data_IF_592153219353
#
_entry.id   IF_592153219353
#
_cell.length_a   1.000
_cell.length_b   1.000
_cell.length_c   1.000
_cell.angle_alpha   90.00
_cell.angle_beta   90.00
_cell.angle_gamma   90.00
#
_symmetry.space_group_name_H-M   'P 1'
#
loop_
_entity.id
_entity.type
_entity.pdbx_description
1 polymer ?
#
# COMPACT_ATOMS: atom_id res chain seq x y z
N UNK A 1 -11.51 -27.64 -5.24
CA UNK A 1 -12.28 -26.26 -4.42
C UNK A 1 -11.38 -25.11 -4.95
N UNK A 2 -12.31 -24.30 -5.94
CA UNK A 2 -10.85 -23.92 -6.75
C UNK A 2 -9.72 -22.48 -5.62
N UNK A 3 -8.46 -23.33 -6.03
CA UNK A 3 -7.71 -21.90 -5.49
C UNK A 3 -7.51 -20.72 -6.10
N UNK A 4 -8.34 -20.58 -7.20
CA UNK A 4 -8.65 -19.75 -7.73
C UNK A 4 -9.47 -18.74 -7.18
N UNK A 5 -10.55 -19.23 -6.34
CA UNK A 5 -11.53 -18.66 -5.25
C UNK A 5 -10.59 -18.26 -3.76
N UNK A 6 -9.96 -18.98 -3.48
CA UNK A 6 -8.82 -18.77 -2.48
C UNK A 6 -8.54 -17.09 -2.59
N UNK A 7 -7.51 -17.21 -3.69
CA UNK A 7 -6.80 -15.90 -4.27
C UNK A 7 -7.63 -14.57 -4.41
N UNK A 8 -8.61 -15.13 -5.36
CA UNK A 8 -10.12 -14.03 -5.29
C UNK A 8 -10.10 -13.22 -3.43
N UNK A 9 -10.61 -14.18 -2.68
CA UNK A 9 -11.22 -13.92 -1.68
C UNK A 9 -9.92 -13.34 -0.60
N UNK A 10 -8.64 -13.63 -0.70
CA UNK A 10 -7.09 -12.92 -0.42
C UNK A 10 -7.16 -11.24 -0.83
N UNK A 11 -7.26 -11.13 -1.91
CA UNK A 11 -7.20 -9.90 -2.61
C UNK A 11 -7.92 -9.21 -2.36
N UNK A 12 -9.52 -9.75 -2.31
CA UNK A 12 -10.62 -8.78 -1.68
C UNK A 12 -10.32 -8.63 0.33
N UNK A 13 -9.34 -8.83 0.57
CA UNK A 13 -9.00 -8.42 2.04
C UNK A 13 -7.50 -7.78 2.10
N UNK A 14 -7.18 -8.02 0.93
CA UNK A 14 -6.11 -6.91 1.24
C UNK A 14 -6.49 -5.89 0.51
N UNK A 15 -6.70 -5.66 -0.87
CA UNK A 15 -7.49 -4.87 -1.06
C UNK A 15 -8.12 -3.87 -0.08
N UNK A 16 -9.49 -4.39 0.57
CA UNK A 16 -9.91 -3.81 2.21
C UNK A 16 -9.20 -3.40 3.21
N UNK A 17 -7.89 -3.93 3.41
CA UNK A 17 -7.30 -3.36 4.01
C UNK A 17 -6.33 -1.91 3.50
N UNK A 18 -5.88 -2.28 2.36
CA UNK A 18 -4.83 -1.37 2.06
C UNK A 18 -6.14 0.37 1.22
N UNK A 19 -7.18 -0.20 1.52
CA UNK A 19 -8.14 0.95 0.89
C UNK A 19 -8.77 2.01 2.68
N UNK A 20 -8.76 1.22 3.65
CA UNK A 20 -8.68 1.95 4.80
C UNK A 20 -7.59 2.78 5.10
N UNK A 21 -5.97 2.60 4.74
CA UNK A 21 -5.14 3.45 4.51
C UNK A 21 -5.21 4.83 3.76
N UNK A 22 -6.12 4.17 2.70
CA UNK A 22 -5.73 5.48 1.48
C UNK A 22 -6.93 6.26 2.24
N UNK A 23 -8.05 5.57 2.50
CA UNK A 23 -9.45 6.33 3.38
C UNK A 23 -8.78 7.79 4.34
N UNK A 24 -7.97 6.48 5.52
CA UNK A 24 -7.23 7.49 6.38
C UNK A 24 -6.66 9.06 6.08
N UNK A 25 -5.66 8.52 4.95
CA UNK A 25 -5.36 9.75 4.13
C UNK A 25 -5.97 10.51 3.53
N UNK A 26 -7.06 10.43 3.46
CA UNK A 26 -7.91 10.98 2.45
C UNK A 26 -8.66 12.66 3.53
N UNK A 27 -8.81 11.36 4.67
CA UNK A 27 -9.37 12.46 5.66
C UNK A 27 -8.39 12.82 6.72
N UNK A 28 -7.68 12.78 7.52
CA UNK A 28 -6.29 13.44 8.08
C UNK A 28 -6.07 14.80 7.77
N UNK A 29 -5.93 15.01 6.49
CA UNK A 29 -5.89 16.66 5.62
C UNK A 29 -7.23 17.45 6.39
N UNK A 30 -8.69 17.00 5.97
CA UNK A 30 -9.66 17.41 6.90
C UNK A 30 -9.75 17.94 8.15
N UNK A 31 -9.44 16.15 8.78
CA UNK A 31 -9.24 16.69 10.18
C UNK A 31 -7.92 17.62 10.54
N UNK A 32 -7.23 18.51 10.04
CA UNK A 32 -6.22 19.14 10.47
C UNK A 32 -7.02 20.70 10.28
N UNK A 33 -7.96 20.77 8.78
CA UNK A 33 -8.77 21.92 8.54
C UNK A 33 -9.43 21.89 9.94
N UNK A 34 -10.42 21.35 10.42
CA UNK A 34 -11.06 21.10 11.47
C UNK A 34 -10.47 21.48 13.13
N UNK A 35 -9.16 21.04 13.28
CA UNK A 35 -8.55 21.65 13.92
C UNK A 35 -8.32 22.96 14.17
N UNK A 36 -7.66 23.80 12.92
CA UNK A 36 -7.64 24.68 12.75
C UNK A 36 -8.86 25.97 12.66
N UNK A 37 -9.84 25.34 12.41
CA UNK A 37 -11.61 26.10 12.80
C UNK A 37 -11.33 26.25 14.33
N UNK A 38 -11.10 25.11 14.51
CA UNK A 38 -11.47 25.01 16.30
C UNK A 38 -10.67 25.34 17.01
N UNK A 39 -9.21 26.17 16.43
CA UNK A 39 -8.11 26.98 17.07
C UNK A 39 -8.52 28.55 16.73
N UNK A 40 -9.19 28.68 15.70
CA UNK A 40 -9.58 30.32 15.43
C UNK A 40 -10.74 30.44 16.19
N UNK A 41 -11.83 29.60 16.26
CA UNK A 41 -13.06 30.23 17.07
C UNK A 41 -12.94 29.72 18.79
N UNK A 42 -11.69 29.37 19.36
CA UNK A 42 -11.74 30.19 20.53
C UNK A 42 -10.72 30.63 20.51
N UNK A 43 -9.63 31.45 19.85
CA UNK A 43 -9.34 32.72 19.88
C UNK A 43 -10.08 33.92 19.32
N UNK A 44 -10.90 33.72 19.12
CA UNK A 44 -12.36 34.68 18.38
C UNK A 44 -12.96 34.86 19.69
N UNK A 45 -13.51 34.15 20.43
CA UNK A 45 -13.95 33.44 21.81
C UNK A 45 -13.13 34.38 22.89
N UNK A 46 -11.62 34.47 22.98
CA UNK A 46 -11.00 34.93 23.64
C UNK A 46 -10.18 36.52 23.36
N UNK A 47 -11.01 37.49 22.84
CA UNK A 47 -10.74 38.76 22.25
C UNK A 47 -10.46 39.77 23.25
N UNK A 48 -10.52 39.33 24.38
CA UNK A 48 -10.42 40.28 25.53
C UNK A 48 -9.11 40.74 26.33
N UNK A 49 -8.24 40.07 25.44
CA UNK A 49 -6.87 39.66 25.95
C UNK A 49 -5.89 40.52 24.99
N UNK A 50 -4.47 40.79 25.46
CA UNK A 50 -3.10 41.31 25.16
C UNK A 50 -2.89 40.53 23.73
N UNK A 51 -3.33 41.55 22.64
CA UNK A 51 -2.46 41.43 21.10
C UNK A 51 -1.82 40.42 20.77
N UNK A 52 -0.45 40.83 22.13
CA UNK A 52 1.04 39.74 21.84
C UNK A 52 0.94 38.28 21.82
N UNK A 53 -0.44 37.68 22.71
CA UNK A 53 -0.71 36.45 23.13
C UNK A 53 -1.27 35.58 21.98
N UNK A 54 -2.11 36.90 20.72
CA UNK A 54 -2.97 35.52 19.75
C UNK A 54 -1.84 35.57 18.91
N UNK A 55 -0.57 35.83 18.15
CA UNK A 55 0.26 35.60 17.35
C UNK A 55 1.00 33.55 17.88
N UNK A 56 0.81 33.20 19.06
CA UNK A 56 1.26 32.40 19.33
C UNK A 56 0.06 31.15 19.21
N UNK A 57 -1.04 31.81 19.13
CA UNK A 57 -2.23 30.98 19.40
C UNK A 57 -2.21 30.89 17.81
N UNK A 58 -2.68 31.68 16.97
CA UNK A 58 -2.47 31.22 15.46
C UNK A 58 -1.95 30.15 15.06
N UNK A 59 -0.50 30.65 15.55
CA UNK A 59 0.54 29.21 14.83
C UNK A 59 -0.03 28.21 15.24
N UNK A 60 -0.12 28.13 16.54
CA UNK A 60 -0.81 26.53 16.94
C UNK A 60 -2.00 25.62 15.90
N UNK A 61 -2.67 27.23 15.48
CA UNK A 61 -3.70 26.82 14.84
C UNK A 61 -3.58 26.34 13.09
N UNK A 62 -2.22 26.84 13.02
CA UNK A 62 -1.42 26.46 11.77
C UNK A 62 -1.11 25.14 11.66
N UNK A 63 -0.04 24.42 12.74
CA UNK A 63 0.63 23.48 12.99
C UNK A 63 -0.50 22.37 13.42
N UNK A 64 -2.03 22.37 13.57
CA UNK A 64 -2.74 21.74 13.17
C UNK A 64 -3.17 20.96 11.37
N UNK A 65 -3.64 22.02 11.12
CA UNK A 65 -3.05 21.41 9.70
C UNK A 65 -1.99 21.14 9.07
N UNK A 66 -0.64 21.89 9.19
CA UNK A 66 0.03 21.07 9.22
C UNK A 66 0.36 19.47 9.25
N UNK A 67 0.33 19.35 10.80
CA UNK A 67 0.09 18.13 10.61
C UNK A 67 -0.93 17.24 10.22
N UNK A 68 -1.91 17.74 9.57
CA UNK A 68 -3.06 16.81 8.98
C UNK A 68 -2.70 16.42 7.88
N UNK A 69 -2.23 17.74 6.67
CA UNK A 69 -1.33 17.09 5.31
C UNK A 69 -0.28 16.20 5.93
N UNK A 70 0.63 16.27 6.84
CA UNK A 70 2.08 15.64 6.57
C UNK A 70 1.43 14.21 7.27
N UNK A 71 0.61 14.04 7.68
CA UNK A 71 0.42 12.75 7.94
C UNK A 71 -0.09 12.01 7.00
N UNK A 72 -1.08 12.27 6.41
CA UNK A 72 -1.58 11.97 5.46
C UNK A 72 -0.78 11.66 3.88
N UNK A 73 0.31 12.62 4.02
CA UNK A 73 1.28 12.29 2.60
C UNK A 73 2.87 11.65 3.21
N UNK A 74 3.17 11.85 4.55
CA UNK A 74 4.23 11.13 5.18
C UNK A 74 3.80 9.36 5.71
N UNK A 75 2.49 9.10 6.18
CA UNK A 75 2.38 8.28 6.90
C UNK A 75 1.17 7.00 5.72
N UNK A 76 -0.19 7.72 6.04
CA UNK A 76 -1.50 6.87 5.63
C UNK A 76 -1.28 6.72 4.28
N UNK A 77 -0.85 7.32 3.54
CA UNK A 77 -0.85 7.24 1.66
C UNK A 77 0.66 6.15 1.47
N UNK A 78 2.05 6.10 2.23
CA UNK A 78 2.76 5.40 1.63
C UNK A 78 2.74 4.02 2.46
N UNK A 79 1.40 3.93 3.55
CA UNK A 79 0.98 2.66 3.77
C UNK A 79 0.16 1.81 3.14
N UNK A 80 -1.07 2.38 2.58
CA UNK A 80 -1.63 2.20 1.81
C UNK A 80 -1.45 1.58 0.63
N UNK A 81 -0.32 2.41 -0.18
CA UNK A 81 0.99 2.10 -1.57
C UNK A 81 1.67 0.82 -1.20
N UNK A 82 1.76 0.61 -0.15
CA UNK A 82 2.91 -0.28 0.02
C UNK A 82 2.06 -1.79 0.49
N UNK A 83 0.98 -1.41 0.96
CA UNK A 83 0.01 -2.55 0.82
C UNK A 83 -0.12 -3.19 -0.49
N UNK A 84 -0.57 -2.44 -1.35
CA UNK A 84 -1.24 -2.54 -2.60
C UNK A 84 0.32 -3.01 -3.61
N UNK A 85 1.00 -2.49 -3.51
CA UNK A 85 2.42 -3.14 -3.79
C UNK A 85 2.74 -4.54 -3.41
N UNK A 86 2.55 -4.85 -2.19
CA UNK A 86 2.65 -6.34 -1.43
C UNK A 86 1.37 -7.42 -1.49
N UNK A 87 0.14 -6.90 -2.09
CA UNK A 87 -0.48 -7.45 -2.67
C UNK A 87 -0.58 -8.23 -4.15
N UNK A 88 0.39 -6.91 -4.90
CA UNK A 88 0.70 -7.33 -6.28
C UNK A 88 1.34 -8.52 -6.30
N UNK A 89 2.58 -8.16 -5.27
CA UNK A 89 3.48 -9.73 -5.67
C UNK A 89 3.07 -10.77 -5.46
N UNK A 90 2.00 -10.99 -4.17
CA UNK A 90 1.66 -12.21 -3.52
C UNK A 90 0.50 -13.06 -4.35
N UNK A 91 -0.25 -11.43 -5.42
CA UNK A 91 -1.23 -12.41 -6.73
C UNK A 91 0.33 -12.69 -7.51
N UNK A 92 1.01 -12.36 -7.85
CA UNK A 92 1.74 -13.11 -8.88
C UNK A 92 2.35 -14.18 -8.87
N UNK A 93 2.82 -14.62 -7.32
CA UNK A 93 3.21 -15.48 -7.02
C UNK A 93 2.05 -16.96 -6.91
N UNK A 94 1.19 -16.83 -6.75
CA UNK A 94 -0.04 -17.45 -6.18
C UNK A 94 -0.71 -17.85 -7.77
N UNK A 95 -0.61 -16.63 -8.62
CA UNK A 95 -0.90 -17.00 -10.06
C UNK A 95 0.22 -17.98 -10.87
N UNK A 96 1.43 -17.65 -10.19
CA UNK A 96 2.62 -19.12 -10.96
C UNK A 96 2.34 -20.32 -10.54
N UNK A 97 1.93 -20.15 -9.39
CA UNK A 97 1.36 -21.57 -8.54
C UNK A 97 0.32 -21.89 -9.78
N UNK A 98 -0.77 -21.75 -9.19
CA UNK A 98 -1.96 -21.69 -9.75
C UNK A 98 -1.53 -22.15 -11.33
N UNK A 99 -1.19 -21.95 -11.99
CA UNK A 99 -0.68 -21.99 -13.36
C UNK A 99 -0.35 -23.13 -13.71
N UNK A 100 1.09 -23.52 -12.93
CA UNK A 100 2.00 -24.56 -12.74
C UNK A 100 1.02 -25.74 -12.52
N UNK A 101 0.21 -26.02 -11.24
CA UNK A 101 -1.14 -26.85 -10.94
C UNK A 101 -1.81 -27.29 -12.22
N UNK A 102 -2.34 -26.26 -13.37
CA UNK A 102 -2.82 -26.54 -14.26
C UNK A 102 -1.93 -27.13 -15.53
N UNK A 103 -1.14 -26.93 -15.67
CA UNK A 103 -0.24 -27.31 -16.57
C UNK A 103 0.49 -28.82 -16.51
N UNK A 104 0.89 -28.94 -15.06
CA UNK A 104 0.62 -30.52 -14.81
C UNK A 104 -0.35 -31.59 -14.39
N UNK A 105 -1.64 -30.99 -14.35
CA UNK A 105 -2.85 -31.37 -14.88
C UNK A 105 -3.15 -31.61 -16.55
N UNK A 106 -2.77 -31.15 -17.16
CA UNK A 106 -2.44 -31.12 -18.32
C UNK A 106 -1.98 -32.49 -18.90
N UNK A 107 -0.77 -32.51 -18.10
CA UNK A 107 0.20 -33.29 -18.65
C UNK A 107 0.98 -32.98 -19.72
N UNK A 108 1.25 -31.13 -19.55
CA UNK A 108 2.27 -31.10 -20.43
C UNK A 108 3.71 -31.47 -20.00
N UNK A 109 4.87 -31.10 -21.36
CA UNK A 109 6.05 -31.86 -20.77
C UNK A 109 6.74 -30.69 -20.01
N UNK A 110 7.22 -31.05 -18.54
CA UNK A 110 8.45 -29.60 -17.72
C UNK A 110 9.38 -28.98 -18.59
N UNK A 111 9.68 -29.02 -19.80
CA UNK A 111 10.54 -28.70 -20.15
C UNK A 111 9.63 -26.95 -20.86
N UNK A 112 8.23 -27.35 -21.46
CA UNK A 112 7.51 -26.35 -21.81
C UNK A 112 6.67 -25.40 -20.76
N UNK A 113 6.77 -25.93 -19.60
CA UNK A 113 6.18 -25.64 -18.05
C UNK A 113 7.44 -24.76 -17.66
N UNK A 114 8.54 -25.25 -17.42
CA UNK A 114 9.33 -23.80 -17.11
C UNK A 114 9.15 -22.83 -17.99
N UNK A 115 9.26 -22.66 -19.60
CA UNK A 115 9.50 -21.56 -20.18
C UNK A 115 7.62 -20.59 -20.15
N UNK A 116 6.70 -21.46 -20.30
CA UNK A 116 5.54 -20.74 -19.50
C UNK A 116 5.83 -20.16 -18.13
N UNK A 117 6.33 -20.69 -17.08
CA UNK A 117 6.56 -20.12 -15.66
C UNK A 117 7.67 -18.89 -15.72
N UNK A 118 8.61 -19.13 -16.47
CA UNK A 118 9.75 -17.78 -16.59
C UNK A 118 8.98 -16.71 -17.12
N UNK A 119 7.72 -16.37 -18.10
CA UNK A 119 7.30 -15.43 -18.17
C UNK A 119 6.22 -14.82 -17.02
N UNK A 120 6.41 -15.30 -15.78
CA UNK A 120 5.76 -15.07 -14.49
C UNK A 120 7.39 -14.06 -13.89
N UNK A 121 8.24 -14.66 -14.09
CA UNK A 121 9.20 -13.56 -13.32
C UNK A 121 10.01 -12.29 -14.33
N UNK A 122 10.42 -11.74 -13.29
CA UNK A 122 11.55 -10.48 -13.84
C UNK A 122 12.41 -11.21 -14.52
N UNK A 123 12.80 -10.08 -15.37
CA UNK A 123 14.32 -9.88 -16.09
C UNK A 123 15.49 -10.54 -14.88
N UNK A 124 15.52 -10.01 -13.84
CA UNK A 124 16.42 -10.25 -12.59
C UNK A 124 16.53 -11.35 -12.41
N UNK A 125 15.54 -12.55 -11.84
CA UNK A 125 14.90 -13.68 -11.82
C UNK A 125 15.34 -14.60 -12.04
N UNK A 126 14.85 -14.09 -13.51
CA UNK A 126 15.49 -14.91 -14.72
C UNK A 126 16.77 -15.09 -14.24
N UNK A 127 17.77 -14.32 -14.59
CA UNK A 127 19.25 -14.19 -14.96
C UNK A 127 19.73 -14.82 -13.07
N UNK A 128 18.92 -15.08 -12.00
CA UNK A 128 19.34 -15.77 -10.93
C UNK A 128 19.27 -17.05 -11.17
N UNK A 129 18.11 -17.28 -11.74
CA UNK A 129 17.49 -18.58 -11.93
C UNK A 129 18.38 -19.81 -12.68
N UNK A 130 18.69 -19.06 -13.90
CA UNK A 130 19.80 -19.53 -14.65
C UNK A 130 21.40 -19.99 -14.44
N UNK A 131 21.50 -18.87 -13.68
CA UNK A 131 22.47 -18.68 -12.89
C UNK A 131 22.81 -19.94 -11.13
N UNK A 132 22.16 -20.46 -10.75
CA UNK A 132 21.56 -21.42 -10.19
C UNK A 132 21.64 -22.55 -10.79
N UNK A 133 20.47 -22.71 -12.03
CA UNK A 133 20.75 -23.91 -12.82
C UNK A 133 22.23 -24.35 -13.57
N UNK A 134 22.86 -23.71 -14.03
CA UNK A 134 24.28 -23.95 -14.57
C UNK A 134 25.52 -23.87 -13.40
N UNK A 135 25.15 -23.89 -12.31
CA UNK A 135 26.17 -24.23 -10.80
C UNK A 135 25.85 -25.58 -10.61
N UNK A 136 24.62 -25.90 -11.08
CA UNK A 136 24.27 -27.65 -10.18
C UNK A 136 24.79 -28.28 -11.34
N UNK A 137 24.96 -28.26 -12.15
CA UNK A 137 25.84 -29.67 -13.00
C UNK A 137 27.40 -29.72 -12.96
N UNK A 138 28.07 -29.66 -12.02
CA UNK A 138 29.25 -30.11 -11.33
C UNK A 138 29.24 -31.88 -11.31
#
# INVERSE_FOLDING_TARGET
MPIELQLENMVERHKASASMFEAAGGYAPTMGIIGTVLGLVHILGSLDGDPGQLAPKIATAFIATLYGVASANVLWLPIGNKLKELNKKEINEKLLIIEAISLIQHGTNPNIIEEQLKGFLSNKEILEYNSTSNNGVI
#
